data_IF_933703050043
#
_entry.id   IF_933703050043
#
_cell.length_a   1.000
_cell.length_b   1.000
_cell.length_c   1.000
_cell.angle_alpha   90.00
_cell.angle_beta   90.00
_cell.angle_gamma   90.00
#
_symmetry.space_group_name_H-M   'P 1'
#
loop_
_entity.id
_entity.type
_entity.pdbx_description
1 polymer ?
#
# COMPACT_ATOMS: atom_id res chain seq x y z
N UNK A 1 -3.09 -6.37 37.44
CA UNK A 1 -2.39 -5.81 36.40
C UNK A 1 -3.15 -5.20 35.35
N UNK A 2 -3.26 -4.14 35.05
CA UNK A 2 -4.85 -3.48 34.72
C UNK A 2 -3.88 -3.24 32.97
N UNK A 3 -4.18 -3.91 31.95
CA UNK A 3 -4.08 -3.59 30.38
C UNK A 3 -4.99 -2.54 29.91
N UNK A 4 -3.91 -1.31 29.65
CA UNK A 4 -4.60 -0.10 29.24
C UNK A 4 -4.41 -0.50 27.42
N UNK A 5 -5.49 -0.44 27.15
CA UNK A 5 -5.77 -0.62 25.70
C UNK A 5 -5.34 0.84 24.89
N UNK A 6 -4.40 0.90 24.02
CA UNK A 6 -4.06 2.19 23.17
C UNK A 6 -5.24 2.49 22.33
N UNK A 7 -5.17 4.35 22.50
CA UNK A 7 -6.41 4.79 21.31
C UNK A 7 -5.83 4.80 20.07
N UNK A 8 -6.69 5.62 19.10
CA UNK A 8 -6.22 6.09 17.79
C UNK A 8 -5.33 6.89 18.06
N UNK A 9 -5.55 8.04 18.80
CA UNK A 9 -4.45 9.28 19.13
C UNK A 9 -3.34 8.96 19.90
N UNK A 10 -2.84 7.41 20.44
CA UNK A 10 -1.57 6.87 20.97
C UNK A 10 -1.07 6.51 19.42
N UNK A 11 -1.78 5.64 19.07
CA UNK A 11 -1.43 5.00 17.78
C UNK A 11 -0.59 5.72 16.43
N UNK A 12 -1.73 7.55 16.34
CA UNK A 12 -0.90 8.33 15.78
C UNK A 12 0.26 8.70 16.09
N UNK A 13 0.97 8.52 17.25
CA UNK A 13 2.59 9.27 17.68
C UNK A 13 3.33 8.35 17.44
N UNK A 14 2.77 6.79 16.98
CA UNK A 14 3.94 6.02 16.90
C UNK A 14 4.73 6.52 15.33
N UNK A 15 6.09 6.30 15.85
CA UNK A 15 7.08 6.85 14.28
C UNK A 15 6.58 5.53 13.42
N UNK A 16 6.59 5.77 12.48
CA UNK A 16 6.25 5.07 11.52
C UNK A 16 7.50 3.95 10.97
N UNK A 17 7.94 3.28 11.76
CA UNK A 17 9.03 2.60 11.46
C UNK A 17 9.32 1.56 10.27
N UNK A 18 10.47 1.28 9.63
CA UNK A 18 10.17 0.22 9.04
C UNK A 18 9.91 -1.18 10.20
N UNK A 19 9.03 -2.12 9.53
CA UNK A 19 8.77 -3.43 10.34
C UNK A 19 9.65 -4.47 9.98
N UNK A 20 10.43 -4.30 9.13
CA UNK A 20 11.14 -5.30 8.79
C UNK A 20 10.96 -6.09 7.58
N UNK A 21 9.64 -5.69 7.25
CA UNK A 21 8.70 -6.28 6.17
C UNK A 21 9.57 -5.86 4.49
N UNK A 22 9.20 -7.20 3.23
CA UNK A 22 9.94 -7.40 2.41
C UNK A 22 9.15 -6.40 1.79
N UNK A 23 9.76 -5.27 1.15
CA UNK A 23 8.74 -4.52 -0.10
C UNK A 23 9.16 -5.16 -1.64
N UNK A 24 7.33 -5.92 -2.31
CA UNK A 24 6.98 -6.38 -3.01
C UNK A 24 6.38 -5.32 -4.39
N UNK A 25 7.01 -6.08 -5.31
CA UNK A 25 5.69 -4.97 -6.67
C UNK A 25 5.07 -5.65 -6.75
N UNK A 26 3.69 -4.88 -6.24
CA UNK A 26 2.37 -4.82 -6.80
C UNK A 26 2.07 -5.56 -8.60
N UNK A 27 2.94 -5.31 -9.70
CA UNK A 27 2.93 -5.83 -10.75
C UNK A 27 3.23 -7.83 -11.01
N UNK A 28 4.12 -7.84 -9.60
CA UNK A 28 4.32 -9.20 -9.46
C UNK A 28 2.59 -10.44 -8.92
N UNK A 29 1.81 -9.80 -8.52
CA UNK A 29 0.13 -10.44 -8.34
C UNK A 29 -0.01 -10.68 -9.87
N UNK A 30 0.64 -10.50 -10.87
CA UNK A 30 -0.38 -10.94 -11.82
C UNK A 30 -1.40 -11.59 -11.93
N UNK A 31 -2.81 -9.76 -11.95
CA UNK A 31 -3.77 -10.24 -11.87
C UNK A 31 -4.26 -9.20 -12.60
N UNK A 32 -4.83 -9.42 -13.81
CA UNK A 32 -6.14 -8.75 -14.70
C UNK A 32 -6.59 -7.78 -14.52
N UNK A 33 -7.66 -8.11 -13.13
CA UNK A 33 -8.34 -7.17 -12.80
C UNK A 33 -7.31 -5.72 -11.21
N UNK A 34 -6.72 -6.16 -11.72
CA UNK A 34 -5.81 -4.89 -10.83
C UNK A 34 -5.06 -4.19 -12.30
N UNK A 35 -5.39 -2.78 -11.43
CA UNK A 35 -5.10 -1.34 -12.09
C UNK A 35 -3.71 -0.85 -11.41
N UNK A 36 -2.54 -0.27 -11.90
CA UNK A 36 -1.73 0.17 -11.38
C UNK A 36 -1.75 1.36 -11.80
N UNK A 37 -1.93 2.49 -11.44
CA UNK A 37 -1.62 3.98 -12.19
C UNK A 37 -1.82 5.30 -11.10
N UNK A 38 -0.66 5.76 -11.35
CA UNK A 38 -0.47 6.78 -10.16
C UNK A 38 -1.30 8.34 -11.20
N UNK A 39 -1.69 8.96 -9.99
CA UNK A 39 -3.16 10.00 -10.09
C UNK A 39 -2.04 11.28 -11.02
N UNK A 40 -0.80 11.65 -9.89
CA UNK A 40 0.59 12.19 -10.09
C UNK A 40 1.64 12.25 -10.28
N UNK A 41 2.57 12.63 -11.49
CA UNK A 41 3.61 12.15 -11.31
C UNK A 41 5.00 12.49 -10.59
N UNK A 42 4.43 12.47 -8.95
CA UNK A 42 5.71 12.97 -8.23
C UNK A 42 6.38 12.08 -8.34
N UNK A 43 5.79 10.35 -8.48
CA UNK A 43 6.61 9.64 -7.76
C UNK A 43 7.67 8.88 -8.60
N UNK A 44 7.28 9.08 -10.52
CA UNK A 44 8.10 8.60 -10.95
C UNK A 44 9.61 8.38 -10.94
N UNK A 45 10.31 9.82 -10.62
CA UNK A 45 11.85 9.70 -10.25
C UNK A 45 12.56 8.98 -8.98
N UNK A 46 11.40 8.26 -8.37
CA UNK A 46 11.23 7.27 -7.23
C UNK A 46 11.16 5.86 -7.35
N UNK A 47 10.24 5.13 -7.76
CA UNK A 47 10.15 4.08 -8.42
C UNK A 47 9.33 3.88 -9.84
N UNK A 48 9.73 4.75 -10.74
CA UNK A 48 8.77 5.15 -11.81
C UNK A 48 7.05 4.44 -12.18
N UNK A 49 6.56 4.24 -13.01
CA UNK A 49 5.51 3.14 -13.04
C UNK A 49 5.21 2.09 -12.06
N UNK A 50 6.42 1.69 -11.39
CA UNK A 50 6.22 0.49 -10.40
C UNK A 50 5.34 1.24 -9.28
N UNK A 51 4.45 0.35 -8.22
CA UNK A 51 3.62 0.56 -6.79
C UNK A 51 4.57 -0.53 -6.03
N UNK A 52 5.07 -0.07 -4.92
CA UNK A 52 5.65 -0.95 -3.81
C UNK A 52 4.49 -1.20 -2.47
N UNK A 53 4.74 -1.86 -2.10
CA UNK A 53 3.62 -2.27 -0.99
C UNK A 53 4.39 -3.18 0.03
N UNK A 54 4.22 -3.21 1.31
CA UNK A 54 4.85 -4.65 2.19
C UNK A 54 4.06 -5.49 1.49
N UNK A 55 4.75 -7.13 2.00
CA UNK A 55 4.28 -8.61 1.70
C UNK A 55 2.74 -8.48 1.98
N UNK A 56 2.53 -8.22 3.29
CA UNK A 56 1.14 -8.57 4.06
C UNK A 56 0.30 -7.79 3.56
N UNK A 57 0.52 -6.35 3.19
CA UNK A 57 -0.96 -5.57 2.04
C UNK A 57 -0.44 -5.82 0.61
N UNK A 58 0.17 -6.40 0.05
CA UNK A 58 0.28 -7.20 -1.30
C UNK A 58 -0.71 -8.46 -0.83
N UNK A 59 -0.13 -9.13 -0.21
CA UNK A 59 -1.14 -10.37 0.34
C UNK A 59 -2.81 -10.35 0.18
N UNK A 60 -3.15 -8.92 0.89
CA UNK A 60 -4.53 -8.78 1.30
C UNK A 60 -4.94 -8.38 0.10
N UNK A 61 -4.42 -7.12 -0.94
CA UNK A 61 -4.83 -6.84 -1.81
C UNK A 61 -4.96 -7.46 -2.62
N UNK A 62 -3.91 -8.68 -3.10
CA UNK A 62 -4.47 -10.22 -3.62
C UNK A 62 -5.76 -10.48 -3.59
N UNK A 63 -6.08 -11.32 -2.18
CA UNK A 63 -7.56 -11.56 -1.63
C UNK A 63 -8.59 -10.61 -2.21
N UNK A 64 -8.33 -9.14 -1.62
CA UNK A 64 -9.27 -8.06 -2.22
C UNK A 64 -9.96 -8.52 -3.82
N UNK A 65 -8.62 -8.35 -4.53
CA UNK A 65 -8.96 -8.28 -5.74
C UNK A 65 -9.25 -9.95 -6.67
N UNK A 66 -8.84 -10.60 -6.04
CA UNK A 66 -9.71 -11.68 -6.21
C UNK A 66 -11.20 -12.01 -5.95
N UNK A 67 -11.98 -11.37 -4.78
CA UNK A 67 -13.20 -11.34 -4.01
C UNK A 67 -13.84 -10.29 -5.14
N UNK A 68 -13.45 -8.99 -5.69
CA UNK A 68 -13.86 -8.21 -6.66
C UNK A 68 -14.34 -9.01 -8.18
N UNK A 69 -13.14 -9.87 -8.54
CA UNK A 69 -13.06 -10.26 -9.74
C UNK A 69 -14.49 -11.43 -9.62
N UNK A 70 -14.92 -12.22 -8.42
CA UNK A 70 -16.52 -12.74 -8.19
C UNK A 70 -17.43 -11.54 -8.52
N UNK A 71 -17.59 -10.64 -8.72
CA UNK A 71 -18.85 -9.63 -9.02
C UNK A 71 -18.34 -9.07 -10.64
N UNK A 72 -17.50 -9.26 -11.17
CA UNK A 72 -17.19 -8.77 -12.03
C UNK A 72 -16.47 -7.20 -12.37
N UNK A 73 -15.82 -6.87 -10.51
CA UNK A 73 -15.49 -5.61 -10.24
C UNK A 73 -13.53 -5.75 -10.40
N UNK A 74 -13.21 -4.75 -10.88
CA UNK A 74 -11.53 -4.75 -10.39
C UNK A 74 -11.01 -3.16 -9.44
N UNK A 75 -10.03 -3.74 -8.94
CA UNK A 75 -9.27 -2.35 -8.11
C UNK A 75 -7.96 -1.91 -8.75
N UNK A 76 -8.47 -0.53 -9.03
CA UNK A 76 -7.61 0.57 -9.15
C UNK A 76 -6.59 0.57 -7.74
N UNK A 77 -5.35 1.16 -7.76
CA UNK A 77 -4.52 1.28 -7.00
C UNK A 77 -3.58 2.82 -7.35
N UNK A 78 -3.79 3.21 -7.30
CA UNK A 78 -3.13 5.01 -7.43
C UNK A 78 -2.22 5.45 -7.01
N UNK A 79 -1.92 5.17 -5.63
CA UNK A 79 -1.04 5.23 -4.42
C UNK A 79 -0.62 4.14 -3.56
N UNK A 80 0.78 3.59 -3.22
CA UNK A 80 1.36 2.55 -2.42
C UNK A 80 2.61 3.58 -1.78
N UNK A 81 3.74 2.67 -1.42
CA UNK A 81 4.55 3.55 -1.13
C UNK A 81 5.14 4.41 -1.56
N UNK A 82 5.11 5.63 -0.73
CA UNK A 82 5.30 6.84 -0.62
C UNK A 82 6.68 7.80 -0.58
N UNK A 83 7.88 8.12 -1.17
CA UNK A 83 9.03 8.42 -0.99
C UNK A 83 8.94 10.06 0.40
N UNK A 84 9.52 9.94 1.13
CA UNK A 84 9.62 11.08 2.33
C UNK A 84 9.12 12.16 1.71
N UNK A 85 10.26 12.51 0.97
CA UNK A 85 10.16 13.82 -0.08
C UNK A 85 8.68 13.98 -0.69
N UNK A 86 8.63 13.48 -1.30
CA UNK A 86 6.95 13.52 -1.23
C UNK A 86 5.72 13.68 -0.57
N UNK A 87 5.50 12.56 0.58
CA UNK A 87 5.47 13.04 2.26
C UNK A 87 5.24 14.20 2.63
N UNK A 88 6.22 14.53 2.13
CA UNK A 88 6.68 15.96 3.65
C UNK A 88 5.35 17.28 2.50
N UNK A 89 5.68 16.96 1.43
CA UNK A 89 4.38 17.84 0.63
C UNK A 89 3.59 17.62 0.63
N UNK A 90 2.47 17.02 1.35
CA UNK A 90 1.44 16.62 1.43
C UNK A 90 1.29 16.52 2.95
#
# INVERSE_FOLDING_TARGET
>A
MEIRIATVRDLMKVNVADNGEAMVNLVQLNRSNLILKYEKQDMLPYCGEQMWVREEVANRLAQVVDNLAERDLGLQVTYAYRHPEIQELY
#
